data_IF_517335603532
#
_entry.id   IF_517335603532
#
_cell.length_a   1.000
_cell.length_b   1.000
_cell.length_c   1.000
_cell.angle_alpha   90.00
_cell.angle_beta   90.00
_cell.angle_gamma   90.00
#
_symmetry.space_group_name_H-M   'P 1'
#
loop_
_entity.id
_entity.type
_entity.pdbx_description
1 polymer ?
#
# COMPACT_ATOMS: atom_id res chain seq x y z
N UNK A 1 61.29 -36.02 -24.13
CA UNK A 1 60.09 -36.66 -24.01
C UNK A 1 59.17 -35.59 -22.98
N UNK A 2 58.58 -34.95 -23.75
CA UNK A 2 58.19 -34.02 -22.93
C UNK A 2 56.70 -33.68 -22.67
N UNK A 3 56.46 -34.29 -21.53
CA UNK A 3 54.90 -34.44 -20.56
C UNK A 3 54.22 -33.05 -20.77
N UNK A 4 53.08 -33.37 -21.79
CA UNK A 4 52.03 -32.36 -21.59
C UNK A 4 51.10 -32.50 -20.76
N UNK A 5 51.37 -31.39 -19.79
CA UNK A 5 50.40 -31.18 -18.77
C UNK A 5 48.62 -30.37 -18.88
N UNK A 6 47.76 -31.15 -19.38
CA UNK A 6 46.49 -31.15 -19.82
C UNK A 6 45.76 -30.81 -18.32
N UNK A 7 45.72 -29.44 -18.26
CA UNK A 7 44.63 -28.53 -17.01
C UNK A 7 43.32 -28.97 -17.58
N UNK A 8 42.21 -29.65 -16.73
CA UNK A 8 40.93 -29.83 -16.82
C UNK A 8 40.31 -28.38 -16.00
N UNK A 9 39.85 -27.86 -16.49
CA UNK A 9 39.47 -26.31 -15.73
C UNK A 9 38.10 -26.95 -15.59
N UNK A 10 37.40 -27.73 -14.47
CA UNK A 10 35.91 -27.79 -14.01
C UNK A 10 35.56 -26.59 -13.83
N UNK A 11 34.43 -25.86 -14.75
CA UNK A 11 33.99 -24.79 -14.86
C UNK A 11 32.44 -25.59 -13.89
N UNK A 12 32.88 -24.73 -12.27
CA UNK A 12 31.49 -25.79 -11.25
C UNK A 12 30.77 -24.12 -11.77
N UNK A 13 29.40 -24.44 -12.74
CA UNK A 13 27.88 -23.78 -12.78
C UNK A 13 27.47 -23.80 -11.67
N UNK A 14 27.63 -22.97 -10.61
CA UNK A 14 26.82 -22.52 -10.23
C UNK A 14 25.39 -22.34 -9.89
N UNK A 15 24.57 -23.07 -10.55
CA UNK A 15 23.26 -22.55 -10.77
C UNK A 15 22.52 -22.82 -9.68
N UNK A 16 22.85 -21.71 -8.69
CA UNK A 16 22.34 -21.13 -7.53
C UNK A 16 20.43 -21.05 -7.73
N UNK A 17 19.80 -22.33 -7.68
CA UNK A 17 18.56 -22.36 -7.31
C UNK A 17 17.82 -21.18 -6.37
N UNK A 18 18.10 -20.13 -6.65
CA UNK A 18 17.24 -19.51 -5.21
C UNK A 18 15.59 -19.79 -5.40
N UNK A 19 15.75 -20.70 -4.32
CA UNK A 19 14.54 -21.25 -3.55
C UNK A 19 13.44 -19.55 -3.32
N UNK A 20 12.38 -19.72 -4.36
CA UNK A 20 11.64 -18.53 -4.53
C UNK A 20 10.89 -18.47 -2.89
N UNK A 21 11.69 -17.55 -2.04
CA UNK A 21 11.21 -17.04 -0.94
C UNK A 21 9.57 -17.15 -0.86
N UNK A 22 9.48 -18.20 0.20
CA UNK A 22 7.91 -18.23 0.69
C UNK A 22 7.40 -16.56 0.79
N UNK A 23 6.74 -16.15 0.17
CA UNK A 23 6.38 -14.57 0.63
C UNK A 23 5.33 -14.80 1.96
N UNK A 24 4.53 -15.61 2.50
CA UNK A 24 3.07 -16.15 2.57
C UNK A 24 4.17 -16.51 3.74
N UNK A 25 3.91 -15.90 5.13
CA UNK A 25 4.40 -16.69 6.29
C UNK A 25 3.53 -17.14 7.17
N UNK A 26 2.46 -16.75 7.35
CA UNK A 26 1.29 -17.36 8.22
C UNK A 26 0.39 -17.88 6.72
N UNK A 27 -0.08 -19.17 6.98
CA UNK A 27 -1.15 -19.85 6.35
C UNK A 27 -2.61 -19.10 6.89
N UNK A 28 -3.63 -19.78 5.63
CA UNK A 28 -5.17 -19.13 6.15
C UNK A 28 -5.75 -20.45 7.01
N UNK A 29 -6.06 -19.81 8.43
CA UNK A 29 -6.53 -20.87 9.45
C UNK A 29 -7.56 -22.30 8.36
N UNK A 30 -8.50 -21.94 7.68
CA UNK A 30 -9.18 -22.63 6.66
C UNK A 30 -8.86 -22.49 5.38
N UNK A 31 -8.42 -23.48 4.95
CA UNK A 31 -7.22 -23.68 3.52
C UNK A 31 -8.43 -23.40 2.58
N UNK A 32 -8.34 -22.75 1.62
CA UNK A 32 -9.25 -22.62 0.29
C UNK A 32 -9.17 -23.75 -0.40
N UNK A 33 -10.66 -24.60 -0.28
CA UNK A 33 -10.83 -25.44 -1.03
C UNK A 33 -11.10 -25.74 -2.35
N UNK A 34 -10.95 -23.99 -3.20
CA UNK A 34 -11.04 -23.70 -4.26
C UNK A 34 -10.18 -22.43 -4.43
N UNK A 35 -8.67 -22.39 -5.16
CA UNK A 35 -7.74 -21.64 -5.48
C UNK A 35 -8.39 -20.52 -7.14
N UNK A 36 -8.57 -19.02 -6.93
CA UNK A 36 -8.62 -18.83 -8.29
C UNK A 36 -6.74 -18.95 -8.75
N UNK A 37 -6.87 -19.25 -10.42
CA UNK A 37 -5.98 -19.21 -11.31
C UNK A 37 -5.13 -17.64 -11.33
N UNK A 38 -3.49 -17.71 -11.20
CA UNK A 38 -2.76 -16.71 -11.23
C UNK A 38 -2.91 -15.88 -12.20
N UNK A 39 -3.05 -14.42 -12.37
CA UNK A 39 -2.92 -13.96 -13.78
C UNK A 39 -2.01 -13.76 -14.30
N UNK A 40 -1.01 -14.69 -13.67
CA UNK A 40 0.21 -15.09 -14.95
C UNK A 40 -0.53 -15.90 -15.49
N UNK A 41 -0.80 -17.17 -15.41
CA UNK A 41 -1.54 -18.14 -16.02
C UNK A 41 -2.41 -17.80 -16.75
N UNK A 42 -3.36 -16.78 -16.73
CA UNK A 42 -4.34 -16.22 -17.87
C UNK A 42 -3.94 -15.42 -18.53
N UNK A 43 -4.25 -15.87 -20.00
CA UNK A 43 -4.15 -14.79 -21.04
C UNK A 43 -5.35 -14.59 -22.19
N UNK A 44 -5.95 -13.23 -21.85
CA UNK A 44 -6.60 -13.24 -23.12
C UNK A 44 -6.62 -13.18 -24.64
N UNK A 45 -7.49 -14.02 -25.27
CA UNK A 45 -7.37 -14.37 -26.59
C UNK A 45 -7.94 -12.77 -27.10
N UNK A 46 -7.04 -12.80 -28.47
CA UNK A 46 -7.96 -11.68 -29.60
C UNK A 46 -9.76 -11.53 -29.17
N UNK A 47 -10.10 -10.81 -28.47
CA UNK A 47 -11.56 -9.80 -28.51
C UNK A 47 -11.60 -8.69 -27.78
N UNK A 48 -13.14 -8.51 -27.83
CA UNK A 48 -13.37 -7.20 -27.07
C UNK A 48 -12.70 -6.78 -25.60
N UNK A 49 -12.30 -7.76 -24.83
CA UNK A 49 -12.13 -7.91 -23.66
C UNK A 49 -10.70 -7.61 -23.83
N UNK A 50 -9.74 -8.18 -24.67
CA UNK A 50 -8.50 -7.81 -24.79
C UNK A 50 -8.13 -6.66 -25.55
N UNK A 51 -9.19 -6.04 -26.67
CA UNK A 51 -9.03 -4.93 -26.83
C UNK A 51 -9.18 -3.45 -25.71
N UNK A 52 -9.74 -3.87 -24.62
CA UNK A 52 -9.89 -2.87 -23.57
C UNK A 52 -9.01 -3.35 -22.61
N UNK A 53 -8.40 -4.25 -22.19
CA UNK A 53 -7.42 -4.54 -21.08
C UNK A 53 -6.05 -3.80 -22.14
N UNK A 54 -6.40 -3.82 -23.54
CA UNK A 54 -4.93 -3.26 -24.11
C UNK A 54 -4.92 -1.57 -23.43
N UNK A 55 -5.92 -1.23 -23.60
CA UNK A 55 -6.60 0.63 -23.61
C UNK A 55 -6.11 0.81 -22.15
N UNK A 56 -6.84 -0.18 -21.55
CA UNK A 56 -6.36 0.16 -20.09
C UNK A 56 -4.78 0.09 -20.09
N UNK A 57 -3.88 -0.41 -19.97
CA UNK A 57 -2.91 -0.50 -20.15
C UNK A 57 -2.06 0.52 -20.77
N UNK A 58 -2.41 0.82 -21.57
CA UNK A 58 -1.89 2.11 -22.50
C UNK A 58 -2.06 3.36 -21.56
N UNK A 59 -3.62 3.20 -21.07
CA UNK A 59 -3.89 4.30 -20.20
C UNK A 59 -3.24 4.58 -18.90
N UNK A 60 -2.82 3.59 -18.23
CA UNK A 60 -2.02 3.28 -16.99
C UNK A 60 -0.30 3.66 -17.24
N UNK A 61 -0.27 3.68 -18.81
CA UNK A 61 1.48 4.17 -18.78
C UNK A 61 1.29 5.25 -19.33
N UNK A 62 0.60 6.47 -19.31
CA UNK A 62 -0.01 7.30 -19.94
C UNK A 62 0.24 8.08 -18.55
N UNK A 63 0.09 8.03 -17.69
CA UNK A 63 -0.21 8.46 -16.20
C UNK A 63 1.21 8.95 -16.14
N UNK A 64 1.09 10.33 -15.57
CA UNK A 64 2.78 10.89 -14.94
C UNK A 64 2.94 10.21 -13.34
N UNK A 65 4.20 9.82 -13.05
CA UNK A 65 4.11 9.13 -11.70
C UNK A 65 4.73 10.32 -11.29
N UNK A 66 5.50 11.62 -11.15
CA UNK A 66 5.89 12.73 -10.73
C UNK A 66 4.33 13.36 -10.15
N UNK A 67 3.30 13.18 -11.03
CA UNK A 67 1.77 14.06 -10.33
C UNK A 67 1.24 13.65 -9.33
N UNK A 68 1.52 12.11 -9.68
CA UNK A 68 1.12 10.91 -8.03
C UNK A 68 1.97 10.66 -7.27
N UNK A 69 3.16 11.73 -6.92
CA UNK A 69 4.34 11.27 -5.92
C UNK A 69 4.05 13.09 -5.59
N UNK A 70 3.44 14.16 -5.86
CA UNK A 70 3.63 15.73 -5.59
C UNK A 70 3.27 15.72 -4.01
N UNK A 71 2.38 15.09 -3.79
CA UNK A 71 1.61 15.38 -2.42
C UNK A 71 2.62 14.28 -1.22
N UNK A 72 3.26 13.58 -1.89
CA UNK A 72 3.98 12.48 -1.05
C UNK A 72 5.45 13.43 -0.75
N UNK A 73 5.94 13.75 -1.76
CA UNK A 73 6.76 15.19 -1.61
C UNK A 73 7.19 16.12 -0.70
N UNK A 74 5.82 16.96 -1.04
CA UNK A 74 4.98 17.97 -0.46
C UNK A 74 5.22 17.70 1.05
N UNK A 75 4.31 16.61 1.68
CA UNK A 75 4.35 15.66 3.18
C UNK A 75 5.97 15.55 3.53
N UNK A 76 7.01 14.92 3.13
CA UNK A 76 7.76 14.70 3.59
C UNK A 76 9.06 16.29 3.23
N UNK A 77 8.96 17.17 3.14
CA UNK A 77 9.61 18.68 2.92
C UNK A 77 10.59 18.69 1.71
N UNK A 78 9.99 17.52 0.60
CA UNK A 78 10.90 17.81 -0.57
C UNK A 78 9.89 18.17 -1.81
N UNK A 79 10.92 19.23 -2.76
CA UNK A 79 10.25 19.61 -3.53
C UNK A 79 10.00 18.48 -4.46
N UNK A 80 8.28 18.84 -4.99
CA UNK A 80 7.36 18.08 -5.89
C UNK A 80 8.22 18.44 -7.11
N UNK A 81 8.34 17.56 -8.06
CA UNK A 81 8.55 17.66 -9.85
C UNK A 81 7.66 17.49 -10.69
N UNK A 82 6.48 17.65 -9.85
CA UNK A 82 4.95 18.37 -11.34
C UNK A 82 4.46 18.30 -10.28
N UNK A 83 2.97 18.89 -10.66
CA UNK A 83 2.14 19.32 -10.34
C UNK A 83 1.33 18.08 -9.81
N UNK A 84 0.31 18.18 -8.83
CA UNK A 84 -0.65 17.00 -8.79
C UNK A 84 -1.75 17.16 -10.09
N UNK A 85 -2.28 15.92 -9.77
CA UNK A 85 -3.44 15.68 -10.66
C UNK A 85 -4.55 16.30 -10.10
N UNK A 86 -5.25 17.22 -10.89
CA UNK A 86 -6.88 18.04 -10.46
C UNK A 86 -7.90 16.88 -9.69
N UNK A 87 -8.61 17.70 -9.54
CA UNK A 87 -9.98 17.20 -8.44
C UNK A 87 -9.36 16.33 -7.09
N UNK A 88 -9.55 15.15 -6.99
CA UNK A 88 -9.13 14.98 -5.83
C UNK A 88 -8.02 14.50 -4.85
N UNK A 89 -6.91 14.61 -6.00
CA UNK A 89 -5.12 15.10 -6.02
C UNK A 89 -5.07 16.50 -5.67
N UNK A 90 -6.03 17.93 -5.86
CA UNK A 90 -5.63 18.99 -5.95
C UNK A 90 -5.90 19.50 -4.54
N UNK A 91 -5.83 21.07 -4.29
CA UNK A 91 -5.42 21.17 -2.82
C UNK A 91 -6.85 22.00 -2.31
N UNK A 92 -8.25 21.80 -2.96
CA UNK A 92 -9.20 21.95 -2.92
C UNK A 92 -10.34 21.32 -4.32
N UNK A 93 -11.44 21.03 -3.56
CA UNK A 93 -12.62 20.71 -3.93
C UNK A 93 -13.53 20.74 -3.49
N UNK A 94 -14.84 21.81 -4.15
CA UNK A 94 -15.97 21.79 -3.92
C UNK A 94 -16.79 21.96 -2.70
N UNK A 95 -16.15 22.03 -1.20
CA UNK A 95 -16.51 22.17 -0.15
C UNK A 95 -16.26 21.12 0.34
N UNK A 96 -15.77 19.95 0.14
CA UNK A 96 -14.93 18.67 0.92
C UNK A 96 -13.37 18.90 0.63
N UNK A 97 -12.49 18.57 2.07
CA UNK A 97 -11.49 18.62 1.53
C UNK A 97 -10.81 17.48 0.16
N UNK A 98 -9.56 17.86 -0.09
CA UNK A 98 -8.67 17.17 -1.04
C UNK A 98 -8.64 15.70 -0.53
N UNK A 99 -8.18 14.18 -1.25
CA UNK A 99 -8.25 13.20 -0.68
C UNK A 99 -6.67 12.49 -1.87
N UNK A 100 -5.74 13.56 -1.40
CA UNK A 100 -4.39 12.56 -1.98
C UNK A 100 -4.04 11.65 -1.70
N UNK A 101 -3.25 11.32 -3.03
CA UNK A 101 -2.64 9.96 -2.85
C UNK A 101 -3.57 8.86 -2.71
N UNK A 102 -5.04 8.64 -2.49
CA UNK A 102 -5.79 7.87 -2.98
C UNK A 102 -5.61 7.06 -4.15
N UNK A 103 -5.60 8.00 -5.39
CA UNK A 103 -5.41 7.36 -6.49
C UNK A 103 -3.74 6.71 -6.89
N UNK A 104 -2.84 6.53 -5.87
CA UNK A 104 -1.37 6.25 -5.82
C UNK A 104 -2.05 4.82 -5.45
N UNK A 105 -2.60 4.52 -4.35
CA UNK A 105 -2.99 2.88 -3.52
C UNK A 105 -3.28 2.24 -4.83
N UNK A 106 -4.82 2.91 -5.45
CA UNK A 106 -5.03 2.33 -6.95
C UNK A 106 -4.42 1.98 -8.09
N UNK A 107 -3.87 2.80 -8.10
CA UNK A 107 -2.43 3.14 -9.10
C UNK A 107 -1.69 1.91 -9.24
N UNK A 108 -1.02 1.63 -8.12
CA UNK A 108 -0.21 0.42 -7.72
C UNK A 108 -0.42 -0.69 -7.85
N UNK A 109 -1.99 -0.95 -6.86
CA UNK A 109 -2.82 -2.25 -7.31
C UNK A 109 -2.93 -2.52 -8.60
N UNK A 110 -3.56 -1.68 -9.55
CA UNK A 110 -3.83 -1.62 -10.95
C UNK A 110 -2.88 -2.34 -11.73
N UNK A 111 -1.85 -1.55 -11.43
CA UNK A 111 -0.82 -1.79 -12.68
C UNK A 111 -0.19 -3.03 -12.31
N UNK A 112 0.31 -3.52 -10.63
CA UNK A 112 0.35 -4.80 -10.71
C UNK A 112 -0.04 -5.91 -11.08
N UNK A 113 -1.61 -5.42 -11.08
CA UNK A 113 -2.41 -6.58 -12.24
C UNK A 113 -2.11 -6.84 -13.31
N UNK A 114 -2.32 -5.60 -13.87
CA UNK A 114 -1.71 -5.06 -15.40
C UNK A 114 -0.61 -6.16 -15.32
N UNK A 115 0.53 -5.85 -14.66
CA UNK A 115 2.05 -6.23 -15.00
C UNK A 115 1.64 -8.51 -14.87
N UNK A 116 0.90 -8.54 -13.74
CA UNK A 116 1.05 -10.21 -13.93
C UNK A 116 0.28 -10.40 -14.88
N UNK A 117 -0.91 -9.99 -15.67
CA UNK A 117 -1.84 -10.38 -16.74
C UNK A 117 -0.83 -10.06 -18.23
N UNK A 118 0.02 -9.28 -17.90
CA UNK A 118 0.91 -8.88 -19.74
C UNK A 118 2.38 -9.00 -19.44
N UNK A 119 3.14 -9.48 -18.37
CA UNK A 119 4.30 -9.58 -18.13
C UNK A 119 5.11 -8.10 -18.81
N UNK A 120 4.59 -7.15 -18.87
CA UNK A 120 5.27 -5.98 -20.20
C UNK A 120 6.48 -5.37 -18.30
N UNK A 121 7.38 -5.30 -18.98
CA UNK A 121 8.73 -5.08 -17.86
C UNK A 121 8.86 -3.64 -18.25
N UNK A 122 8.36 -2.38 -18.76
CA UNK A 122 8.01 -1.25 -18.64
C UNK A 122 7.39 -0.67 -17.16
N UNK A 123 6.12 -1.91 -17.37
CA UNK A 123 5.19 -1.43 -15.97
C UNK A 123 6.43 -1.73 -14.70
N UNK A 124 7.78 -2.67 -14.13
CA UNK A 124 8.42 -2.84 -13.52
C UNK A 124 9.08 -1.67 -13.17
N UNK A 125 10.01 -1.29 -14.61
CA UNK A 125 11.03 -0.12 -14.74
C UNK A 125 9.88 1.20 -14.02
N UNK A 126 8.73 1.12 -13.82
CA UNK A 126 7.82 2.35 -13.54
C UNK A 126 7.85 2.39 -11.90
N UNK A 127 7.60 1.09 -11.57
CA UNK A 127 7.29 0.66 -10.58
C UNK A 127 8.57 1.10 -9.22
N UNK A 128 9.34 0.47 -9.84
CA UNK A 128 10.72 0.88 -9.24
C UNK A 128 10.85 2.67 -9.28
N UNK A 129 10.94 2.92 -10.01
CA UNK A 129 10.87 4.30 -10.02
C UNK A 129 9.81 5.18 -8.51
N UNK A 130 8.47 4.54 -8.96
CA UNK A 130 7.75 4.80 -7.88
C UNK A 130 8.23 4.60 -6.31
N UNK A 131 8.59 3.58 -6.29
CA UNK A 131 8.82 2.95 -4.56
C UNK A 131 10.35 3.75 -4.39
N UNK A 132 11.04 4.11 -5.37
CA UNK A 132 12.56 5.09 -5.06
C UNK A 132 11.84 6.21 -3.94
N UNK A 133 10.73 6.85 -5.28
CA UNK A 133 10.48 8.11 -4.75
C UNK A 133 9.82 8.14 -3.41
N UNK A 134 9.00 7.38 -3.62
CA UNK A 134 8.02 7.00 -1.82
C UNK A 134 9.32 6.67 -0.76
N UNK A 135 10.39 5.61 -1.19
CA UNK A 135 11.21 5.46 0.06
C UNK A 135 12.36 6.66 0.43
N UNK A 136 12.16 7.62 -0.62
CA UNK A 136 12.85 9.06 -0.13
C UNK A 136 12.27 9.64 0.77
N UNK A 137 10.85 9.91 0.67
CA UNK A 137 9.79 10.60 1.03
C UNK A 137 9.79 9.90 2.48
N UNK A 138 9.44 8.55 2.72
CA UNK A 138 9.60 7.89 3.88
C UNK A 138 10.32 8.63 4.90
N UNK A 139 12.21 8.11 4.06
CA UNK A 139 13.33 8.43 4.53
C UNK A 139 13.45 9.59 5.25
N UNK A 140 12.90 10.70 4.51
CA UNK A 140 12.81 12.11 4.77
C UNK A 140 12.38 12.12 6.28
N UNK A 141 11.10 11.70 6.24
CA UNK A 141 10.10 11.62 6.97
C UNK A 141 11.14 11.08 8.68
N UNK A 142 11.89 10.17 8.57
CA UNK A 142 12.58 9.51 9.32
C UNK A 142 12.15 8.38 10.52
N UNK A 143 10.95 8.39 10.77
CA UNK A 143 9.92 7.20 11.61
C UNK A 143 9.34 6.19 10.66
N UNK A 144 9.03 6.45 9.20
CA UNK A 144 8.31 5.61 9.12
C UNK A 144 7.11 6.19 8.49
N UNK A 145 6.72 7.20 8.60
CA UNK A 145 5.48 7.75 8.07
C UNK A 145 5.76 8.08 6.53
N UNK A 146 4.50 7.65 5.90
CA UNK A 146 4.16 7.78 4.46
C UNK A 146 2.98 8.26 4.23
N UNK A 147 2.70 9.21 4.35
CA UNK A 147 0.94 10.09 4.04
C UNK A 147 1.15 10.89 3.36
N UNK A 148 0.29 11.13 1.77
CA UNK A 148 0.30 12.23 1.30
C UNK A 148 -0.73 13.36 1.71
N UNK A 149 -1.47 13.00 3.16
CA UNK A 149 -2.47 13.69 3.33
C UNK A 149 -1.66 14.86 4.23
N UNK A 150 -2.68 16.22 3.69
CA UNK A 150 -1.77 17.68 4.25
C UNK A 150 -2.08 17.75 5.31
N UNK A 151 -0.99 18.25 6.00
CA UNK A 151 -0.88 18.15 7.52
C UNK A 151 -1.26 17.04 8.02
N UNK A 152 -0.86 15.83 7.60
CA UNK A 152 -1.38 14.37 8.09
C UNK A 152 -0.80 14.12 9.39
N UNK A 153 0.42 14.16 9.73
CA UNK A 153 1.12 14.15 10.87
C UNK A 153 0.96 14.97 12.35
N UNK A 154 0.11 16.50 11.95
CA UNK A 154 -0.50 17.45 12.48
C UNK A 154 -2.31 16.47 12.88
N UNK A 155 -2.64 15.90 12.40
CA UNK A 155 -4.31 15.42 12.31
C UNK A 155 -3.88 14.44 13.29
N UNK A 156 -3.03 13.53 13.20
CA UNK A 156 -2.52 12.11 14.58
C UNK A 156 -2.17 13.03 15.39
N UNK A 157 -1.35 14.14 15.38
CA UNK A 157 -1.07 14.65 17.09
C UNK A 157 -2.68 14.90 17.51
N UNK A 158 -3.07 16.25 16.99
CA UNK A 158 -4.49 16.26 17.71
C UNK A 158 -5.58 15.29 18.18
N UNK A 159 -5.27 14.06 17.20
CA UNK A 159 -6.32 12.88 17.55
C UNK A 159 -5.70 12.55 18.93
N UNK A 160 -4.32 12.15 19.08
CA UNK A 160 -3.53 11.75 20.44
C UNK A 160 -3.61 12.57 21.33
N UNK A 161 -3.99 14.14 21.52
CA UNK A 161 -4.27 15.08 22.15
C UNK A 161 -5.50 15.03 23.00
N UNK A 162 -6.94 13.91 21.96
CA UNK A 162 -8.18 14.21 22.37
C UNK A 162 -8.76 15.01 21.65
N UNK A 163 -8.63 15.59 20.58
CA UNK A 163 -9.20 16.21 20.11
C UNK A 163 -10.13 15.86 18.85
N UNK A 164 -10.95 14.45 19.13
CA UNK A 164 -11.89 14.10 17.93
C UNK A 164 -12.97 15.01 17.68
N UNK A 165 -13.64 14.74 16.70
CA UNK A 165 -14.80 15.54 16.33
C UNK A 165 -15.86 14.57 15.99
N UNK A 166 -16.43 14.63 16.40
CA UNK A 166 -17.92 13.84 16.54
C UNK A 166 -18.40 12.73 15.27
N UNK A 167 -18.49 13.30 13.98
CA UNK A 167 -19.12 13.25 12.48
C UNK A 167 -18.09 12.85 11.46
N UNK A 168 -16.77 13.47 11.42
CA UNK A 168 -15.48 13.29 11.13
C UNK A 168 -14.39 13.91 11.72
N UNK A 169 -13.76 13.43 12.55
CA UNK A 169 -12.58 14.20 13.21
C UNK A 169 -11.55 14.24 12.92
N UNK A 170 -10.98 14.73 11.24
CA UNK A 170 -10.59 15.19 10.34
C UNK A 170 -11.32 15.92 9.34
N UNK A 171 -12.62 16.61 9.40
CA UNK A 171 -13.16 17.50 8.38
C UNK A 171 -13.49 18.76 9.27
N UNK A 172 -13.75 19.10 10.16
CA UNK A 172 -13.81 19.92 11.16
C UNK A 172 -12.46 20.61 11.88
N UNK A 173 -11.21 19.97 11.54
CA UNK A 173 -9.75 20.50 12.32
C UNK A 173 -9.84 22.20 11.46
N UNK A 174 -8.94 22.89 12.15
CA UNK A 174 -8.29 23.83 11.27
C UNK A 174 -7.28 23.79 10.43
N UNK A 175 -7.47 22.58 9.84
CA UNK A 175 -7.06 21.67 8.86
C UNK A 175 -8.26 21.53 7.95
N UNK A 176 -9.00 22.37 7.47
CA UNK A 176 -10.06 22.27 6.37
C UNK A 176 -10.07 21.84 5.12
N UNK A 177 -8.40 20.69 4.60
CA UNK A 177 -7.91 20.62 3.15
C UNK A 177 -7.61 19.00 3.57
N UNK A 178 -7.55 18.39 4.90
CA UNK A 178 -7.87 16.76 4.89
C UNK A 178 -8.80 16.11 5.22
N UNK A 179 -8.77 15.29 4.39
CA UNK A 179 -10.32 14.35 4.36
C UNK A 179 -9.76 12.90 3.99
N UNK A 180 -10.71 12.06 5.31
CA UNK A 180 -10.25 10.75 5.40
C UNK A 180 -8.58 9.89 5.30
N UNK A 181 -7.64 10.28 6.24
CA UNK A 181 -6.19 10.17 5.99
C UNK A 181 -6.01 8.66 5.83
N UNK A 182 -7.25 7.43 7.12
CA UNK A 182 -6.87 6.35 7.32
C UNK A 182 -7.56 5.72 6.08
N UNK A 183 -8.58 6.06 5.11
CA UNK A 183 -8.64 5.65 3.94
C UNK A 183 -7.65 5.71 3.15
N UNK A 184 -7.15 6.77 2.79
CA UNK A 184 -6.05 6.88 2.01
C UNK A 184 -5.08 6.17 2.79
N UNK A 185 -4.67 5.79 3.88
CA UNK A 185 -3.15 5.16 3.86
C UNK A 185 -3.81 3.51 3.85
N UNK A 186 -4.43 3.41 4.29
CA UNK A 186 -5.39 1.85 3.73
C UNK A 186 -4.82 1.53 2.36
N UNK A 187 -5.50 2.49 1.32
CA UNK A 187 -5.52 2.32 -0.23
C UNK A 187 -3.92 2.60 -0.32
N UNK A 188 -3.33 3.06 -0.10
CA UNK A 188 -1.59 3.19 0.01
C UNK A 188 -0.76 1.64 0.45
N UNK A 189 -1.66 1.12 1.35
CA UNK A 189 -0.80 -0.03 2.45
C UNK A 189 -1.21 -1.12 1.05
N UNK A 190 -2.61 -1.66 0.48
CA UNK A 190 -2.85 -2.21 -0.16
C UNK A 190 -2.42 -2.19 -1.44
N UNK A 191 -1.81 -1.11 -2.15
CA UNK A 191 -1.29 -0.80 -3.27
C UNK A 191 0.29 -1.46 -2.96
N UNK A 192 1.15 -1.29 -1.85
CA UNK A 192 2.20 -1.24 -1.49
C UNK A 192 2.51 -3.51 -1.12
N UNK A 193 1.16 -3.69 -1.11
CA UNK A 193 1.36 -5.17 -0.63
C UNK A 193 1.34 -5.71 -2.13
N UNK A 194 0.10 -5.49 -2.65
CA UNK A 194 0.01 -5.86 -4.06
C UNK A 194 1.11 -5.83 -5.16
N UNK A 195 1.70 -4.68 -4.48
CA UNK A 195 3.33 -4.88 -5.60
C UNK A 195 4.10 -5.88 -5.14
N UNK A 196 4.59 -5.70 -3.49
CA UNK A 196 5.11 -6.86 -3.43
C UNK A 196 4.90 -8.34 -3.92
N UNK A 197 3.45 -8.59 -3.51
CA UNK A 197 2.94 -10.13 -3.70
C UNK A 197 3.24 -10.58 -5.61
N UNK A 198 2.77 -9.72 -6.31
CA UNK A 198 2.32 -9.59 -7.80
C UNK A 198 4.35 -9.46 -8.49
N UNK A 199 4.40 -8.68 -7.99
CA UNK A 199 5.82 -7.85 -9.00
C UNK A 199 7.31 -8.10 -8.11
N UNK A 200 7.31 -9.09 -7.61
CA UNK A 200 8.74 -9.25 -6.32
C UNK A 200 9.53 -8.08 -6.05
N UNK A 201 8.65 -7.25 -5.64
CA UNK A 201 9.79 -5.90 -5.43
C UNK A 201 9.85 -5.78 -3.86
N UNK A 202 10.70 -6.37 -3.46
CA UNK A 202 11.06 -6.34 -1.94
C UNK A 202 10.83 -5.01 -0.99
N UNK A 203 11.43 -3.79 -2.35
CA UNK A 203 11.50 -2.63 -1.72
C UNK A 203 9.72 -1.99 -1.10
N UNK A 204 8.69 -2.43 -2.07
CA UNK A 204 7.63 -2.49 -1.46
C UNK A 204 7.04 -2.79 -0.47
N UNK A 205 7.59 -4.00 0.29
CA UNK A 205 7.54 -4.77 1.51
C UNK A 205 8.19 -3.77 2.50
N UNK A 206 9.17 -3.42 2.53
CA UNK A 206 10.15 -2.79 3.02
C UNK A 206 9.54 -1.24 3.74
N UNK A 207 8.31 -0.54 2.35
CA UNK A 207 8.06 0.94 2.48
C UNK A 207 6.75 0.34 3.38
N UNK A 208 6.18 -0.43 3.42
CA UNK A 208 4.77 -1.09 3.83
C UNK A 208 4.71 -1.47 5.05
N UNK A 209 6.16 -2.04 5.69
CA UNK A 209 6.15 -2.75 7.17
C UNK A 209 6.32 -2.07 7.65
N UNK A 210 7.53 -0.56 7.44
CA UNK A 210 7.47 0.75 8.39
C UNK A 210 6.28 2.00 8.22
N UNK A 211 5.61 1.72 7.35
CA UNK A 211 4.78 2.39 7.14
C UNK A 211 3.74 2.07 8.23
N UNK A 212 3.29 0.64 8.49
CA UNK A 212 2.08 -0.05 9.28
C UNK A 212 2.91 0.15 10.34
N UNK A 213 4.29 0.18 11.07
CA UNK A 213 5.01 0.23 12.32
C UNK A 213 4.82 1.78 12.66
N UNK A 214 5.11 2.58 11.71
CA UNK A 214 4.48 4.08 12.21
C UNK A 214 3.10 4.41 12.89
N UNK A 215 2.05 3.57 12.17
CA UNK A 215 1.26 4.24 12.57
C UNK A 215 0.27 2.69 13.83
N UNK A 216 0.80 1.26 14.40
CA UNK A 216 1.00 0.94 15.26
C UNK A 216 1.87 1.72 16.31
N UNK A 217 2.91 1.92 16.43
CA UNK A 217 3.30 2.56 17.63
C UNK A 217 2.85 4.10 17.92
N UNK A 218 2.99 5.35 17.08
CA UNK A 218 2.44 5.71 17.12
C UNK A 218 1.24 6.38 17.40
N UNK A 219 0.04 5.64 16.54
CA UNK A 219 -1.29 6.22 17.08
C UNK A 219 -2.37 4.66 17.66
N UNK A 220 -1.78 3.56 17.31
CA UNK A 220 -2.90 2.39 17.93
C UNK A 220 -2.45 2.28 19.01
N UNK A 221 -1.38 2.43 19.58
CA UNK A 221 -0.70 1.72 20.61
C UNK A 221 -0.76 3.05 21.91
N UNK A 222 -1.10 4.08 21.46
CA UNK A 222 -1.05 5.19 22.36
C UNK A 222 -2.56 5.35 22.65
N UNK A 223 -3.63 5.55 21.91
CA UNK A 223 -4.58 5.44 21.74
C UNK A 223 -5.40 4.17 22.94
N UNK A 224 -6.57 4.74 23.47
CA UNK A 224 -7.36 3.89 24.28
C UNK A 224 -8.63 3.43 23.36
N UNK A 225 -8.62 2.10 23.81
CA UNK A 225 -10.35 1.48 22.92
C UNK A 225 -10.83 2.32 22.67
N UNK A 226 -11.67 3.21 23.49
CA UNK A 226 -12.56 3.72 23.23
C UNK A 226 -12.29 5.29 22.11
N UNK A 227 -11.24 5.38 22.65
CA UNK A 227 -10.61 6.66 21.89
C UNK A 227 -10.37 5.92 20.23
N UNK A 228 -9.54 4.78 20.14
CA UNK A 228 -9.34 4.42 18.67
C UNK A 228 -11.06 3.60 17.94
N UNK A 229 -12.10 3.80 18.37
CA UNK A 229 -13.46 3.25 17.61
C UNK A 229 -13.86 4.44 17.42
N UNK A 230 -13.79 5.80 17.98
CA UNK A 230 -13.81 6.99 17.67
C UNK A 230 -12.86 7.57 16.67
N UNK A 231 -11.76 7.56 16.29
CA UNK A 231 -11.17 7.08 15.14
C UNK A 231 -11.29 6.82 13.97
N UNK A 232 -12.55 5.56 14.00
CA UNK A 232 -12.56 4.62 13.13
C UNK A 232 -14.55 4.99 12.77
N UNK A 233 -14.75 6.07 13.09
CA UNK A 233 -16.13 6.91 12.96
C UNK A 233 -15.63 7.49 11.36
N UNK A 234 -14.72 7.64 10.83
CA UNK A 234 -14.63 8.09 9.87
C UNK A 234 -14.38 6.98 8.97
N UNK A 235 -14.34 7.73 7.13
CA UNK A 235 -13.88 6.29 6.67
C UNK A 235 -12.48 5.79 6.38
N UNK A 236 -12.58 4.81 7.22
CA UNK A 236 -11.05 4.17 7.66
C UNK A 236 -10.70 3.43 6.34
N UNK A 237 -11.82 2.90 5.56
CA UNK A 237 -11.63 1.52 4.27
C UNK A 237 -11.66 0.45 5.02
N UNK A 238 -10.93 -0.52 4.84
CA UNK A 238 -10.24 -1.46 5.18
C UNK A 238 -8.89 -1.55 6.08
N UNK A 239 -8.95 -0.92 7.33
CA UNK A 239 -7.21 -0.60 7.14
C UNK A 239 -6.74 -1.92 8.27
N UNK A 240 -7.93 -2.27 9.10
CA UNK A 240 -7.97 -3.63 9.44
C UNK A 240 -7.23 -5.16 8.45
N UNK A 241 -7.58 -5.53 7.55
CA UNK A 241 -7.31 -5.81 6.46
C UNK A 241 -5.73 -5.68 5.88
N UNK A 242 -5.09 -4.27 6.09
CA UNK A 242 -4.24 -4.03 5.38
C UNK A 242 -2.98 -4.42 6.57
N UNK A 243 -3.38 -4.27 7.93
CA UNK A 243 -2.62 -5.28 9.00
C UNK A 243 -2.83 -6.41 9.16
N UNK A 244 -3.76 -7.19 8.48
CA UNK A 244 -3.34 -8.45 8.29
C UNK A 244 -2.61 -8.90 6.98
N UNK A 245 -2.95 -8.32 5.91
CA UNK A 245 -2.07 -8.48 5.01
C UNK A 245 -0.28 -8.22 5.46
N UNK A 246 0.43 -7.02 6.30
CA UNK A 246 1.66 -6.96 6.81
C UNK A 246 2.18 -8.18 8.07
N UNK A 247 0.71 -8.60 8.50
CA UNK A 247 1.04 -10.38 9.42
C UNK A 247 1.18 -11.48 8.47
N UNK A 248 0.78 -11.47 6.99
CA UNK A 248 0.79 -12.49 6.25
C UNK A 248 2.08 -12.32 5.99
N UNK A 249 2.98 -11.60 5.56
CA UNK A 249 4.17 -11.39 5.06
C UNK A 249 4.88 -11.41 5.68
N UNK A 250 4.96 -10.85 7.65
CA UNK A 250 5.99 -10.81 8.32
C UNK A 250 5.86 -12.16 8.95
N UNK A 251 4.77 -12.40 9.37
CA UNK A 251 4.56 -13.58 10.74
C UNK A 251 4.32 -12.78 11.52
N UNK A 252 4.66 -11.68 11.87
CA UNK A 252 5.04 -11.00 13.61
C UNK A 252 3.56 -10.76 14.45
N UNK A 253 3.13 -11.26 14.86
CA UNK A 253 1.93 -11.30 15.69
C UNK A 253 1.21 -10.08 15.98
N UNK A 254 2.35 -8.55 16.71
CA UNK A 254 2.16 -7.35 17.24
C UNK A 254 1.18 -6.94 15.38
N UNK A 255 1.36 -7.48 14.09
CA UNK A 255 0.69 -6.79 13.45
C UNK A 255 -0.96 -7.17 13.24
N UNK A 256 -1.42 -8.68 13.99
CA UNK A 256 -2.67 -8.99 13.78
C UNK A 256 -3.04 -8.36 15.23
N UNK A 257 -2.72 -7.95 16.39
CA UNK A 257 -3.35 -7.32 17.33
C UNK A 257 -3.55 -6.13 16.69
N UNK A 258 -2.94 -5.49 16.44
CA UNK A 258 -3.20 -4.16 16.11
C UNK A 258 -4.38 -4.12 14.77
N UNK A 259 -4.46 -5.30 13.89
CA UNK A 259 -5.71 -5.43 13.34
C UNK A 259 -6.95 -5.63 13.78
N UNK A 260 -6.78 -6.67 15.12
CA UNK A 260 -7.76 -6.74 15.70
C UNK A 260 -8.28 -5.79 16.92
N UNK A 261 -7.39 -4.04 17.16
CA UNK A 261 -7.62 -2.89 18.00
C UNK A 261 -8.61 -2.53 16.60
N UNK A 262 -8.38 -2.15 15.04
CA UNK A 262 -8.83 -1.31 14.51
C UNK A 262 -10.19 -1.97 13.79
N UNK A 263 -11.21 -3.49 14.40
CA UNK A 263 -12.29 -3.53 14.01
C UNK A 263 -13.33 -2.63 14.57
N UNK A 264 -13.85 -2.01 13.38
CA UNK A 264 -14.96 -1.42 13.78
C UNK A 264 -15.99 -2.39 15.02
N UNK A 265 -16.30 -1.70 15.76
CA UNK A 265 -17.48 -2.46 16.80
C UNK A 265 -18.92 -1.78 16.56
N UNK A 266 -19.15 -1.18 15.92
CA UNK A 266 -20.01 -0.26 15.90
C UNK A 266 -21.03 -1.26 14.35
N UNK A 267 -20.03 -1.68 13.65
CA UNK A 267 -20.03 -2.06 12.59
C UNK A 267 -20.58 -4.15 12.44
N UNK A 268 -19.41 -4.30 13.25
CA UNK A 268 -19.26 -5.79 13.22
C UNK A 268 -20.38 -7.05 14.45
N UNK A 269 -20.02 -5.49 15.47
CA UNK A 269 -20.86 -6.47 16.91
C UNK A 269 -22.43 -6.44 16.44
N UNK A 270 -23.54 -5.34 16.12
CA UNK A 270 -24.70 -5.64 15.81
C UNK A 270 -25.00 -6.95 14.37
N UNK A 271 -23.81 -7.16 13.48
CA UNK A 271 -24.21 -8.17 12.37
C UNK A 271 -23.85 -9.51 13.00
N UNK A 272 -23.14 -10.02 13.87
CA UNK A 272 -22.76 -10.82 14.49
C UNK A 272 -23.62 -11.10 15.09
N UNK A 273 -24.86 -10.74 15.64
CA UNK A 273 -25.85 -11.35 16.83
C UNK A 273 -27.38 -11.28 15.91
N UNK A 274 -27.37 -10.92 14.51
CA UNK A 274 -28.03 -11.23 13.13
C UNK A 274 -28.44 -12.80 12.84
N UNK A 275 -29.20 -13.13 13.97
CA UNK A 275 -29.46 -15.13 13.68
C UNK A 275 -29.54 -15.98 14.18
N UNK A 276 -29.13 -14.65 15.50
CA UNK A 276 -29.17 -16.13 17.26
C UNK A 276 -30.40 -16.57 17.89
#
# INVERSE_FOLDING_TARGET
MKKIFLFLYTLLVFSGVYAQENKVKVEPVNGDKISLFSLKEVRLLDSDFKHIMDLNHAYMLSLEPDRLLSWFRREAGLTPKAQPYPFWESEYMNGHGPLPGHIMGFYLSGISMMYDSTGDTAILSRLSYILEELSLCQQAGGDGYLLPTICGRAIFENVLDGNFKTSNPFIETPYDKCWEPVYVMNKIMLGLYQVYMRCDLLQAKEILVKMADWFGYSVIDKLSHDDLQKLLVCEHGSINESFIDVYQITGEEKYLKWAQRLNDEDMWVPMSEIGR
#
